data_IF_596395069903
#
_entry.id   IF_596395069903
#
_cell.length_a   1.000
_cell.length_b   1.000
_cell.length_c   1.000
_cell.angle_alpha   90.00
_cell.angle_beta   90.00
_cell.angle_gamma   90.00
#
_symmetry.space_group_name_H-M   'P 1'
#
loop_
_entity.id
_entity.type
_entity.pdbx_description
1 polymer ?
#
# COMPACT_ATOMS: atom_id res chain seq x y z
N UNK A 1 -8.74 2.19 -9.58
CA UNK A 1 -7.22 3.01 -9.70
C UNK A 1 -6.89 4.45 -9.62
N UNK A 2 -5.53 4.95 -8.58
CA UNK A 2 -5.76 6.13 -8.60
C UNK A 2 -5.17 6.20 -10.24
N UNK A 3 -5.42 7.82 -10.27
CA UNK A 3 -5.03 9.45 -11.50
C UNK A 3 -4.00 8.93 -12.03
N UNK A 4 -3.12 9.41 -10.30
CA UNK A 4 -1.59 9.67 -10.34
C UNK A 4 -0.60 8.11 -10.54
N UNK A 5 -0.89 7.35 -10.45
CA UNK A 5 -0.37 6.38 -10.84
C UNK A 5 -0.01 5.86 -12.10
N UNK A 6 0.99 6.41 -12.43
CA UNK A 6 1.71 6.17 -13.67
C UNK A 6 1.96 4.78 -14.19
N UNK A 7 2.49 3.79 -13.57
CA UNK A 7 2.81 2.41 -13.52
C UNK A 7 1.68 1.34 -13.13
N UNK A 8 0.59 1.48 -13.90
CA UNK A 8 -0.42 0.75 -12.89
C UNK A 8 -0.04 -0.89 -12.98
N UNK A 9 -0.48 -1.66 -11.80
CA UNK A 9 -0.99 -3.11 -12.17
C UNK A 9 -1.56 -3.46 -13.02
N UNK A 10 -1.49 -4.36 -13.75
CA UNK A 10 -2.41 -4.80 -15.07
C UNK A 10 -3.30 -5.73 -14.50
N UNK A 11 -3.35 -6.70 -13.45
CA UNK A 11 -4.27 -7.60 -12.38
C UNK A 11 -4.29 -8.75 -13.30
N UNK A 12 -3.65 -9.25 -14.22
CA UNK A 12 -4.04 -10.10 -15.67
C UNK A 12 -4.49 -11.10 -15.50
N UNK A 13 -5.56 -11.36 -16.12
CA UNK A 13 -6.07 -13.09 -15.49
C UNK A 13 -7.12 -13.00 -14.61
N UNK A 14 -7.08 -11.69 -13.77
CA UNK A 14 -8.46 -11.46 -12.99
C UNK A 14 -9.51 -10.81 -13.14
N UNK A 15 -10.95 -11.54 -12.65
CA UNK A 15 -12.27 -11.04 -12.81
C UNK A 15 -12.27 -9.28 -12.33
N UNK A 16 -11.52 -8.28 -13.03
CA UNK A 16 -11.57 -7.17 -11.99
C UNK A 16 -11.69 -5.91 -13.25
N UNK A 17 -12.65 -4.89 -13.12
CA UNK A 17 -12.49 -3.79 -13.75
C UNK A 17 -11.62 -2.80 -13.06
N UNK A 18 -10.88 -1.86 -13.67
CA UNK A 18 -9.86 -1.02 -13.50
C UNK A 18 -10.10 0.20 -13.60
N UNK A 19 -11.31 0.71 -13.72
CA UNK A 19 -11.45 2.35 -13.89
C UNK A 19 -10.12 3.24 -13.31
N UNK A 20 -9.81 4.40 -13.88
CA UNK A 20 -9.24 5.36 -13.35
C UNK A 20 -9.81 6.65 -12.69
N UNK A 21 -9.61 6.64 -11.37
CA UNK A 21 -10.30 7.41 -10.85
C UNK A 21 -9.52 8.40 -9.53
N UNK A 22 -9.54 9.67 -9.03
CA UNK A 22 -8.59 10.13 -8.25
C UNK A 22 -9.28 9.90 -7.44
N UNK A 23 -8.31 8.65 -6.22
CA UNK A 23 -8.19 8.53 -4.75
C UNK A 23 -7.86 9.67 -3.71
N UNK A 24 -9.19 9.23 -2.66
CA UNK A 24 -8.64 10.06 -1.44
C UNK A 24 -7.28 9.93 -0.60
N UNK A 25 -7.29 8.37 -0.72
CA UNK A 25 -6.19 7.81 -0.52
C UNK A 25 -5.68 6.54 -1.11
N UNK A 26 -4.31 6.06 -1.21
CA UNK A 26 -3.85 5.26 -1.80
C UNK A 26 -3.74 5.06 -3.40
N UNK A 27 -3.32 4.08 -3.98
CA UNK A 27 -3.14 3.69 -5.53
C UNK A 27 -4.21 2.95 -6.22
N UNK A 28 -4.59 1.59 -4.97
CA UNK A 28 -5.73 0.98 -5.86
C UNK A 28 -6.73 0.70 -4.60
N UNK A 29 -7.80 0.81 -4.91
CA UNK A 29 -8.91 1.08 -3.92
C UNK A 29 -10.08 -0.12 -4.87
N UNK A 30 -11.12 -0.78 -3.61
CA UNK A 30 -12.05 -1.13 -3.49
C UNK A 30 -13.32 -0.46 -3.37
N UNK A 31 -14.73 -0.77 -3.25
CA UNK A 31 -15.88 0.35 -2.85
C UNK A 31 -16.60 -0.87 -2.71
N UNK A 32 -17.39 -0.13 -1.86
CA UNK A 32 -18.92 -0.79 -1.07
C UNK A 32 -20.04 0.77 -2.04
N UNK A 33 -20.72 0.24 -3.01
CA UNK A 33 -21.45 1.26 -3.45
C UNK A 33 -21.09 2.45 -3.84
N UNK A 34 -21.01 3.93 -2.90
CA UNK A 34 -20.58 4.79 -3.02
C UNK A 34 -19.05 5.16 -2.77
N UNK A 35 -18.91 4.18 -1.11
CA UNK A 35 -17.95 4.48 -0.61
C UNK A 35 -16.56 3.20 -0.93
N UNK A 36 -15.30 3.99 -0.71
CA UNK A 36 -14.05 3.77 -0.64
C UNK A 36 -13.97 2.80 0.80
N UNK A 37 -13.82 1.47 0.82
CA UNK A 37 -13.37 0.75 1.84
C UNK A 37 -12.62 -0.19 2.04
N UNK A 38 -11.93 0.02 1.07
CA UNK A 38 -10.46 -0.78 1.54
C UNK A 38 -9.53 0.34 0.41
N UNK A 39 -8.16 0.11 0.73
CA UNK A 39 -7.50 0.72 0.03
C UNK A 39 -5.81 -0.03 0.09
N UNK A 40 -4.85 0.36 -1.09
CA UNK A 40 -3.50 0.02 -1.02
C UNK A 40 -2.70 1.17 -1.24
N UNK A 41 -1.68 1.27 -0.63
CA UNK A 41 -0.76 2.09 -1.56
C UNK A 41 0.27 1.46 -1.88
N UNK A 42 0.93 1.54 -2.64
CA UNK A 42 1.57 0.82 -3.76
C UNK A 42 3.39 1.99 -3.90
N UNK A 43 4.61 1.05 -2.65
CA UNK A 43 5.93 2.13 -3.11
C UNK A 43 6.99 0.82 -3.78
N UNK A 44 7.62 1.44 -4.44
CA UNK A 44 9.19 0.31 -4.54
C UNK A 44 9.99 0.62 -3.83
N UNK A 45 10.67 0.14 -3.47
CA UNK A 45 11.42 0.05 -1.83
C UNK A 45 12.26 1.30 -1.90
N UNK A 46 12.91 1.77 -2.55
CA UNK A 46 13.44 3.34 -2.81
C UNK A 46 12.58 4.17 -2.61
N UNK A 47 11.36 4.30 -2.90
CA UNK A 47 10.06 5.67 -2.72
C UNK A 47 9.89 5.07 -1.48
N UNK A 48 9.88 3.87 -0.80
CA UNK A 48 9.17 3.70 0.61
C UNK A 48 10.38 4.39 1.51
N UNK A 49 11.57 4.02 1.32
CA UNK A 49 12.66 4.45 2.29
C UNK A 49 12.86 6.30 2.28
N UNK A 50 12.87 7.05 1.00
CA UNK A 50 12.87 8.17 0.70
C UNK A 50 11.37 8.54 1.98
N UNK A 51 10.26 8.25 1.68
CA UNK A 51 9.35 8.63 2.16
C UNK A 51 9.21 8.79 3.95
N UNK A 52 9.85 7.68 3.89
CA UNK A 52 10.21 6.99 5.70
C UNK A 52 11.19 8.43 6.07
N UNK A 53 12.25 8.73 5.80
CA UNK A 53 12.97 9.39 5.95
C UNK A 53 12.45 10.89 6.51
N UNK A 54 11.78 10.96 5.17
CA UNK A 54 10.86 12.67 4.79
C UNK A 54 9.99 12.90 5.79
N UNK A 55 9.26 11.46 6.11
CA UNK A 55 8.50 11.56 7.07
C UNK A 55 6.74 11.45 6.17
N UNK A 56 7.18 11.76 5.11
CA UNK A 56 5.77 12.06 4.49
C UNK A 56 4.60 10.62 4.20
N UNK A 57 5.41 9.21 4.53
CA UNK A 57 4.71 7.99 4.42
C UNK A 57 3.58 8.32 5.64
N UNK A 58 4.43 8.62 7.00
CA UNK A 58 3.53 8.78 8.09
C UNK A 58 2.12 9.78 7.62
N UNK A 59 2.00 10.63 7.39
CA UNK A 59 0.93 11.74 6.57
C UNK A 59 0.35 10.74 5.59
N UNK A 60 0.51 9.99 4.43
CA UNK A 60 0.06 8.91 3.86
C UNK A 60 -0.72 7.89 4.51
N UNK A 61 0.17 7.29 5.39
CA UNK A 61 -0.63 6.27 6.67
C UNK A 61 -1.74 6.46 7.63
N UNK A 62 -1.37 7.99 8.06
CA UNK A 62 -2.74 8.80 8.40
C UNK A 62 -4.57 8.89 7.59
N UNK A 63 -3.60 9.27 6.64
CA UNK A 63 -4.61 9.10 5.53
C UNK A 63 -5.43 7.91 5.07
N UNK A 64 -4.80 6.74 4.46
CA UNK A 64 -4.85 5.41 4.69
C UNK A 64 -5.87 4.99 6.26
N UNK A 65 -5.64 5.02 7.46
CA UNK A 65 -5.88 4.80 8.74
C UNK A 65 -7.25 5.04 8.91
N UNK A 66 -8.04 5.96 7.93
CA UNK A 66 -9.32 6.23 7.96
C UNK A 66 -10.11 5.64 7.12
N UNK A 67 -10.03 4.22 6.30
CA UNK A 67 -10.58 3.15 5.73
C UNK A 67 -10.86 2.31 6.37
N UNK A 68 -11.87 1.42 6.44
CA UNK A 68 -12.33 0.44 7.34
C UNK A 68 -10.83 -0.57 6.98
N UNK A 69 -10.13 -0.74 5.58
CA UNK A 69 -9.26 -1.53 5.77
C UNK A 69 -8.59 -0.68 4.35
N UNK A 70 -6.89 -1.00 4.87
CA UNK A 70 -5.96 -0.30 4.21
C UNK A 70 -4.14 -0.94 4.64
N UNK A 71 -3.26 -0.69 3.73
CA UNK A 71 -2.25 -1.16 3.33
C UNK A 71 -1.48 -0.56 2.43
N UNK A 72 0.12 -0.42 3.12
CA UNK A 72 1.05 -0.23 2.27
C UNK A 72 2.12 -1.43 1.45
N UNK A 73 2.10 -1.90 0.36
CA UNK A 73 2.55 -2.56 -0.05
C UNK A 73 3.86 -2.45 -0.95
N UNK A 74 4.99 -3.16 -0.61
CA UNK A 74 6.66 -2.60 -1.13
C UNK A 74 6.88 -3.61 -2.11
N UNK A 75 7.73 -2.73 -3.14
CA UNK A 75 7.88 -3.84 -4.73
C UNK A 75 9.23 -3.92 -3.58
N UNK A 76 9.73 -4.83 -2.83
CA UNK A 76 10.89 -5.15 -2.20
C UNK A 76 11.28 -6.00 -1.06
N UNK A 77 12.10 -6.64 -0.52
CA UNK A 77 12.11 -7.41 0.43
C UNK A 77 12.80 -6.71 1.65
N UNK A 78 12.03 -7.07 2.70
CA UNK A 78 12.83 -6.61 4.25
C UNK A 78 14.01 -6.23 4.36
N UNK A 79 14.40 -7.60 3.74
CA UNK A 79 16.19 -7.14 4.05
C UNK A 79 16.77 -6.62 3.21
N UNK A 80 16.62 -6.03 2.49
CA UNK A 80 16.82 -5.01 0.91
C UNK A 80 17.39 -3.31 1.65
N UNK A 81 16.16 -3.01 3.06
CA UNK A 81 16.42 -2.02 3.73
C UNK A 81 18.03 -2.10 4.55
N UNK A 82 18.31 -2.80 4.74
CA UNK A 82 19.65 -3.12 5.18
C UNK A 82 20.90 -2.86 3.96
N UNK A 83 20.73 -2.66 3.22
CA UNK A 83 21.33 -2.32 1.70
C UNK A 83 21.20 -0.90 0.77
N UNK A 84 20.31 0.07 1.81
CA UNK A 84 20.03 1.09 1.09
C UNK A 84 21.43 1.86 1.49
N UNK A 85 21.96 2.42 -0.12
CA UNK A 85 23.29 3.58 0.13
C UNK A 85 22.43 5.28 0.72
N UNK A 86 23.45 5.27 1.19
CA UNK A 86 23.78 6.95 1.53
C UNK A 86 22.57 6.65 3.22
N UNK A 87 22.53 5.66 3.49
CA UNK A 87 21.84 5.32 4.94
C UNK A 87 22.16 4.64 5.89
N UNK A 88 22.38 4.99 7.19
CA UNK A 88 23.25 4.01 8.03
C UNK A 88 22.05 2.74 8.29
N UNK A 89 22.70 1.75 8.59
CA UNK A 89 22.37 0.10 8.41
C UNK A 89 21.49 0.00 9.48
N UNK A 90 19.71 0.08 9.51
CA UNK A 90 19.41 -0.10 10.93
C UNK A 90 18.73 0.87 11.24
N UNK A 91 18.89 2.31 10.31
CA UNK A 91 17.97 3.09 10.54
C UNK A 91 16.18 3.51 9.72
N UNK A 92 16.30 2.98 8.29
CA UNK A 92 15.33 2.60 7.77
C UNK A 92 14.45 1.52 8.69
N UNK A 93 14.67 0.70 8.68
CA UNK A 93 14.15 -0.10 9.62
C UNK A 93 13.43 -0.29 11.05
N UNK A 94 14.50 0.84 11.83
CA UNK A 94 13.82 1.54 12.97
C UNK A 94 12.48 2.28 12.33
N UNK A 95 12.47 3.20 11.44
CA UNK A 95 11.46 4.05 11.01
C UNK A 95 10.34 3.10 10.31
N UNK A 96 10.49 1.77 10.02
CA UNK A 96 9.54 0.81 9.82
C UNK A 96 8.83 0.65 11.51
N UNK A 97 9.70 0.10 11.95
CA UNK A 97 9.02 -0.33 13.07
C UNK A 97 8.15 0.95 14.17
N UNK A 98 8.66 2.01 13.72
CA UNK A 98 8.06 3.13 14.41
C UNK A 98 6.29 3.30 13.33
N UNK A 99 6.80 3.46 12.19
CA UNK A 99 5.03 3.65 11.96
C UNK A 99 4.39 2.48 12.02
N UNK A 100 4.77 0.81 12.07
CA UNK A 100 3.97 -0.09 12.41
C UNK A 100 3.14 0.28 13.94
N UNK A 101 3.88 1.04 14.83
CA UNK A 101 3.46 1.47 16.23
C UNK A 101 2.65 2.02 16.41
N UNK A 102 2.53 3.59 15.26
CA UNK A 102 2.00 4.80 15.37
C UNK A 102 0.67 4.12 14.31
N UNK A 103 0.74 3.35 13.69
CA UNK A 103 -0.22 2.83 12.41
C UNK A 103 -0.66 1.55 12.68
N UNK A 104 -1.35 1.03 13.85
CA UNK A 104 -1.30 -0.49 13.76
C UNK A 104 -2.17 -1.13 13.16
N UNK A 105 -3.51 -0.16 12.47
CA UNK A 105 -4.61 -0.40 11.54
C UNK A 105 -3.81 -0.81 9.88
N UNK A 106 -2.74 -0.66 9.84
CA UNK A 106 -2.13 0.16 8.29
C UNK A 106 -0.96 -0.85 8.38
N UNK A 107 -0.83 -1.91 7.94
CA UNK A 107 -0.16 -3.16 7.85
C UNK A 107 1.11 -2.65 6.61
N UNK A 108 2.44 -2.55 6.55
CA UNK A 108 3.15 -2.26 5.77
C UNK A 108 4.02 -4.47 5.53
N UNK A 109 3.71 -4.29 4.09
CA UNK A 109 3.69 -5.54 3.68
C UNK A 109 4.98 -5.35 2.58
N UNK A 110 6.22 -6.12 2.70
CA UNK A 110 7.04 -6.17 2.08
C UNK A 110 6.79 -7.29 0.98
N UNK A 111 6.79 -7.96 -0.32
CA UNK A 111 6.11 -8.68 -1.19
C UNK A 111 7.24 -8.90 -2.70
N UNK A 112 8.59 -8.33 -1.95
CA UNK A 112 9.61 -9.00 -2.93
C UNK A 112 10.01 -8.23 -4.06
N UNK A 113 8.75 -8.61 -5.04
CA UNK A 113 8.72 -8.33 -6.02
C UNK A 113 7.29 -7.45 -6.57
N UNK A 114 7.18 -6.82 -8.02
CA UNK A 114 5.94 -6.14 -8.69
C UNK A 114 5.16 -6.94 -8.49
N UNK A 115 5.27 -8.25 -9.41
CA UNK A 115 4.20 -9.25 -9.71
C UNK A 115 3.95 -9.93 -8.26
N UNK A 116 4.38 -10.09 -7.25
CA UNK A 116 4.16 -10.59 -6.03
C UNK A 116 3.33 -9.42 -4.73
N UNK A 117 3.73 -8.27 -5.36
CA UNK A 117 3.37 -7.03 -4.76
C UNK A 117 1.75 -6.93 -5.66
N UNK A 118 1.79 -6.77 -6.98
CA UNK A 118 0.29 -7.12 -7.52
C UNK A 118 -0.60 -7.93 -7.46
N UNK A 119 0.04 -9.29 -6.50
CA UNK A 119 -0.92 -10.40 -6.42
C UNK A 119 -1.23 -9.97 -5.04
N UNK A 120 -0.43 -9.76 -4.50
CA UNK A 120 -0.90 -9.29 -3.00
C UNK A 120 -1.83 -8.51 -2.78
N UNK A 121 -1.93 -7.32 -3.52
CA UNK A 121 -2.76 -6.24 -3.73
C UNK A 121 -4.17 -6.71 -4.28
N UNK A 122 -4.18 -7.76 -5.18
CA UNK A 122 -5.50 -8.23 -5.42
C UNK A 122 -6.60 -9.29 -4.69
N UNK A 123 -5.32 -9.97 -3.54
CA UNK A 123 -5.94 -11.16 -2.73
C UNK A 123 -6.78 -10.06 -1.42
N UNK A 124 -5.66 -8.96 -1.31
CA UNK A 124 -6.25 -8.07 0.23
C UNK A 124 -7.39 -7.50 -0.39
N UNK A 125 -7.44 -6.39 -1.68
CA UNK A 125 -8.97 -5.99 -1.96
C UNK A 125 -9.85 -6.38 -2.35
N UNK A 126 -9.67 -7.67 -3.29
CA UNK A 126 -10.74 -8.87 -3.40
C UNK A 126 -11.37 -9.18 -1.96
N UNK A 127 -11.08 -10.16 -1.30
CA UNK A 127 -11.22 -10.12 0.17
C UNK A 127 -11.83 -8.59 0.62
N UNK A 128 -11.05 -7.75 0.59
CA UNK A 128 -11.69 -6.74 1.83
C UNK A 128 -13.06 -6.49 0.93
N UNK A 129 -13.41 -6.37 -0.32
CA UNK A 129 -14.50 -6.27 -1.19
C UNK A 129 -15.63 -7.13 -0.80
N UNK A 130 -15.75 -8.50 -0.45
CA UNK A 130 -16.30 -9.85 0.16
C UNK A 130 -16.81 -8.99 1.38
N UNK A 131 -15.93 -8.74 2.36
CA UNK A 131 -16.12 -8.71 3.91
C UNK A 131 -16.95 -7.27 4.34
N UNK A 132 -16.65 -6.14 3.51
CA UNK A 132 -16.83 -4.94 4.16
C UNK A 132 -17.95 -4.62 2.98
N UNK A 133 -17.81 -5.24 1.93
CA UNK A 133 -19.27 -4.91 1.02
C UNK A 133 -20.54 -5.69 1.46
N UNK A 134 -20.73 -7.08 2.46
CA UNK A 134 -21.94 -7.58 3.09
C UNK A 134 -22.79 -6.53 4.18
N UNK A 135 -22.55 -4.93 4.16
CA UNK A 135 -22.87 -4.38 4.71
C UNK A 135 -23.38 -2.75 4.53
N UNK A 136 -23.31 -3.00 3.34
CA UNK A 136 -23.65 -1.66 2.23
C UNK A 136 -25.25 -1.73 1.35
#
# INVERSE_FOLDING_TARGET
MDTRERYPYRFAGRPVERPRVALPAGDYAVRAGARVVAAVARKTLENFATSAVDGSIGLQMTELATLEAAAVVIEGRYSDLFKLAHVEAGFVPELVARLQVRHPGVPIVFAESRKLAEEWTYRFLARASVELGRGA
#
